data_IF_723122827618
#
_entry.id   IF_723122827618
#
_cell.length_a   1.000
_cell.length_b   1.000
_cell.length_c   1.000
_cell.angle_alpha   90.00
_cell.angle_beta   90.00
_cell.angle_gamma   90.00
#
_symmetry.space_group_name_H-M   'P 1'
#
loop_
_entity.id
_entity.type
_entity.pdbx_description
1 polymer ?
#
# COMPACT_ATOMS: atom_id res chain seq x y z
N UNK A 1 37.90 9.03 -3.19
CA UNK A 1 37.23 8.54 -1.91
C UNK A 1 35.98 9.13 -1.72
N UNK A 2 35.48 8.49 -2.17
CA UNK A 2 34.30 9.13 -2.44
C UNK A 2 32.72 8.40 -1.31
N UNK A 3 32.18 8.85 -0.56
CA UNK A 3 31.44 8.22 0.48
C UNK A 3 29.82 8.36 -0.35
N UNK A 4 29.61 7.43 -1.47
CA UNK A 4 28.68 7.18 -2.08
C UNK A 4 28.00 6.47 -0.97
N UNK A 5 27.27 6.95 0.01
CA UNK A 5 26.52 6.40 0.70
C UNK A 5 25.72 5.49 0.09
N UNK A 6 25.67 4.39 0.51
CA UNK A 6 24.67 3.05 0.18
C UNK A 6 23.38 3.41 0.57
N UNK A 7 22.78 3.78 -0.22
CA UNK A 7 21.00 3.60 -0.30
C UNK A 7 20.48 2.78 0.28
N UNK A 8 20.71 1.89 1.57
CA UNK A 8 20.01 0.94 1.74
C UNK A 8 18.16 0.89 1.95
N UNK A 9 17.70 1.47 0.61
CA UNK A 9 16.44 1.02 0.17
C UNK A 9 16.96 -0.61 0.17
N UNK A 10 16.89 -1.25 1.33
CA UNK A 10 16.44 -2.78 1.25
C UNK A 10 16.72 -3.33 0.21
N UNK A 11 17.64 -4.06 -0.47
CA UNK A 11 17.68 -5.24 -1.68
C UNK A 11 17.22 -6.45 -1.49
N UNK A 12 15.84 -5.82 -1.35
CA UNK A 12 14.74 -6.55 -1.12
C UNK A 12 13.45 -6.05 -2.03
N UNK A 13 12.82 -7.30 -2.97
CA UNK A 13 11.84 -7.27 -3.60
C UNK A 13 10.67 -6.30 -3.13
N UNK A 14 10.35 -5.08 -4.35
CA UNK A 14 9.05 -4.17 -3.26
C UNK A 14 7.87 -4.98 -3.39
N UNK A 15 6.92 -4.44 -2.19
CA UNK A 15 6.16 -4.65 -2.52
C UNK A 15 4.88 -3.85 -3.50
N UNK A 16 4.07 -4.64 -3.98
CA UNK A 16 3.12 -4.29 -4.88
C UNK A 16 1.57 -3.90 -4.16
N UNK A 17 1.40 -2.82 -4.20
CA UNK A 17 0.01 -2.33 -3.97
C UNK A 17 -0.82 -2.14 -5.12
N UNK A 18 -1.77 -2.70 -5.09
CA UNK A 18 -2.84 -2.66 -5.89
C UNK A 18 -3.76 -1.78 -5.89
N UNK A 19 -4.61 -1.06 -6.86
CA UNK A 19 -6.06 -0.26 -6.72
C UNK A 19 -6.82 -1.11 -7.14
N UNK A 20 -8.04 -0.95 -6.55
CA UNK A 20 -9.57 -1.24 -7.16
C UNK A 20 -10.62 -0.15 -7.54
N UNK A 21 -11.57 -0.18 -8.48
CA UNK A 21 -12.50 0.61 -8.32
C UNK A 21 -12.46 2.14 -7.78
N UNK A 22 -12.74 2.51 -6.56
CA UNK A 22 -12.70 4.17 -6.30
C UNK A 22 -11.44 4.60 -6.03
N UNK A 23 -10.78 3.43 -5.08
CA UNK A 23 -9.00 4.36 -4.95
C UNK A 23 -8.48 4.13 -5.93
N UNK A 24 -8.44 3.15 -6.83
CA UNK A 24 -7.86 3.32 -8.34
C UNK A 24 -7.95 4.12 -9.14
N UNK A 25 -9.41 4.95 -8.92
CA UNK A 25 -9.33 6.25 -9.65
C UNK A 25 -9.13 7.23 -8.97
N UNK A 26 -9.08 7.30 -7.51
CA UNK A 26 -8.26 8.15 -6.74
C UNK A 26 -7.22 8.12 -6.93
N UNK A 27 -6.32 7.13 -7.59
CA UNK A 27 -4.85 6.85 -7.80
C UNK A 27 -4.18 7.42 -8.88
N UNK A 28 -5.17 7.14 -10.10
CA UNK A 28 -4.96 7.12 -11.48
C UNK A 28 -4.19 6.26 -11.83
N UNK A 29 -3.60 5.33 -10.69
CA UNK A 29 -2.69 4.37 -11.56
C UNK A 29 -3.11 2.99 -10.89
N UNK A 30 -3.23 2.11 -11.59
CA UNK A 30 -3.58 0.30 -11.05
C UNK A 30 -2.79 0.16 -9.76
N UNK A 31 -1.45 0.03 -9.47
CA UNK A 31 -0.58 -0.23 -8.71
C UNK A 31 0.49 0.57 -8.98
N UNK A 32 1.26 0.12 -7.43
CA UNK A 32 2.53 1.00 -7.27
C UNK A 32 2.90 0.10 -6.49
N UNK A 33 4.65 0.20 -6.64
CA UNK A 33 5.51 -0.28 -5.32
C UNK A 33 5.96 0.68 -4.53
N UNK A 34 5.91 -0.08 -3.28
CA UNK A 34 6.86 0.49 -2.12
C UNK A 34 7.68 -0.67 -1.32
N UNK A 35 8.15 0.02 -0.50
CA UNK A 35 8.94 -0.53 0.43
C UNK A 35 8.36 -1.66 1.22
N UNK A 36 8.90 -2.85 1.74
CA UNK A 36 8.45 -3.81 2.44
C UNK A 36 8.52 -3.24 4.01
N UNK A 37 7.64 -4.03 4.88
CA UNK A 37 7.62 -3.45 6.48
C UNK A 37 6.13 -4.04 6.58
N UNK A 38 5.79 -3.25 8.30
CA UNK A 38 4.48 -3.88 8.19
C UNK A 38 3.41 -3.60 7.45
N UNK A 39 2.34 -3.72 7.21
CA UNK A 39 0.73 -3.26 6.37
C UNK A 39 0.89 -1.57 6.90
N UNK A 40 0.77 -1.42 7.97
CA UNK A 40 0.95 0.24 8.67
C UNK A 40 1.88 0.89 7.46
N UNK A 41 3.06 1.01 7.54
CA UNK A 41 3.87 1.13 7.39
C UNK A 41 4.02 1.66 5.42
N UNK A 42 3.72 0.04 4.55
CA UNK A 42 3.15 0.22 3.06
C UNK A 42 2.23 1.09 3.43
N UNK A 43 1.08 1.30 3.65
CA UNK A 43 -0.28 2.18 3.67
C UNK A 43 0.16 3.81 3.44
N UNK A 44 1.00 3.76 4.47
CA UNK A 44 1.69 5.04 5.10
C UNK A 44 2.65 5.16 3.33
N UNK A 45 3.51 4.36 3.17
CA UNK A 45 3.86 4.75 1.72
C UNK A 45 3.24 5.32 0.81
N UNK A 46 2.08 4.12 0.52
CA UNK A 46 1.03 4.69 -0.44
C UNK A 46 0.39 5.67 -0.36
N UNK A 47 -0.14 6.17 1.11
CA UNK A 47 -0.65 7.66 1.19
C UNK A 47 0.09 8.68 0.97
N UNK A 48 1.46 8.22 0.76
CA UNK A 48 2.55 9.47 0.83
C UNK A 48 2.50 10.17 -0.26
N UNK A 49 2.45 8.81 -1.85
CA UNK A 49 2.79 9.03 -2.76
C UNK A 49 1.31 9.95 -3.37
N UNK A 50 0.21 9.92 -2.69
CA UNK A 50 -0.94 10.18 -2.80
C UNK A 50 -1.25 11.59 -1.95
N UNK A 51 -0.47 12.34 -1.54
CA UNK A 51 -1.01 13.42 -0.42
C UNK A 51 -1.13 14.20 -0.69
N UNK A 52 -1.51 14.68 -2.02
CA UNK A 52 -2.72 15.74 -2.75
C UNK A 52 -3.87 15.07 -2.92
N UNK A 53 -4.04 14.27 -3.15
CA UNK A 53 -5.32 13.61 -3.49
C UNK A 53 -6.28 12.99 -1.41
N UNK A 54 -7.02 14.30 -1.82
CA UNK A 54 -8.29 13.95 -0.23
C UNK A 54 -8.99 12.86 -0.50
N UNK A 55 -9.71 12.65 -1.98
CA UNK A 55 -10.27 11.65 -2.22
C UNK A 55 -9.47 10.21 -1.98
N UNK A 56 -8.12 10.22 -2.09
CA UNK A 56 -7.46 8.99 -1.71
C UNK A 56 -7.49 8.78 -0.38
N UNK A 57 -6.93 9.23 0.67
CA UNK A 57 -7.05 9.04 1.74
C UNK A 57 -8.83 8.56 2.46
N UNK A 58 -9.49 9.46 1.91
CA UNK A 58 -11.09 8.95 2.48
C UNK A 58 -11.14 7.83 1.88
N UNK A 59 -11.04 7.09 0.53
CA UNK A 59 -11.63 5.82 0.20
C UNK A 59 -10.48 4.48 0.82
N UNK A 60 -9.24 5.19 1.30
CA UNK A 60 -7.95 4.23 2.08
C UNK A 60 -8.32 4.03 3.13
N UNK A 61 -9.47 4.92 3.95
CA UNK A 61 -10.33 4.43 5.23
C UNK A 61 -11.05 3.68 5.31
N UNK A 62 -11.66 3.25 4.44
CA UNK A 62 -12.37 2.47 4.23
C UNK A 62 -12.56 1.09 3.38
N UNK A 63 -11.29 1.34 3.26
CA UNK A 63 -10.70 0.24 2.37
C UNK A 63 -10.63 -1.35 3.07
N UNK A 64 -10.79 -2.49 2.43
CA UNK A 64 -10.57 -3.35 2.96
C UNK A 64 -9.04 -4.17 2.25
N UNK A 65 -8.62 -4.21 3.01
CA UNK A 65 -6.79 -4.41 2.75
C UNK A 65 -6.59 -6.44 2.81
N UNK A 66 -5.75 -6.95 1.41
CA UNK A 66 -5.61 -8.08 1.65
C UNK A 66 -3.81 -7.90 1.14
N UNK A 67 -3.34 -9.16 1.89
CA UNK A 67 -2.11 -9.27 1.69
C UNK A 67 -2.29 -10.65 0.66
N UNK A 68 -1.35 -10.70 0.23
CA UNK A 68 -1.16 -12.60 -0.87
C UNK A 68 -2.36 -12.95 -0.93
N UNK A 69 -3.49 -12.12 -1.58
CA UNK A 69 -5.07 -12.53 -1.43
C UNK A 69 -5.90 -13.07 -0.16
N UNK A 70 -5.42 -12.51 0.95
CA UNK A 70 -5.30 -13.21 2.35
C UNK A 70 -5.77 -11.88 2.95
N UNK A 71 -7.51 -11.81 3.07
CA UNK A 71 -7.73 -10.89 4.11
C UNK A 71 -7.04 -10.57 5.39
N UNK A 72 -6.76 -9.07 5.75
CA UNK A 72 -6.34 -8.93 6.89
C UNK A 72 -6.77 -8.91 7.87
N UNK A 73 -8.48 -8.57 7.94
CA UNK A 73 -9.45 -9.13 9.45
C UNK A 73 -9.26 -7.59 9.82
N UNK A 74 -9.82 -8.11 11.57
CA UNK A 74 -9.58 -7.38 12.39
C UNK A 74 -7.89 -7.01 12.82
N UNK A 75 -6.87 -7.73 12.40
CA UNK A 75 -5.61 -7.40 12.94
C UNK A 75 -5.19 -5.80 12.65
N UNK A 76 -4.37 -5.30 13.46
CA UNK A 76 -4.14 -4.49 13.58
C UNK A 76 -2.70 -4.26 12.34
N UNK A 77 -2.66 -2.99 11.54
CA UNK A 77 -1.78 -3.02 10.63
C UNK A 77 -0.60 -2.87 11.08
N UNK A 78 -0.20 -2.57 11.95
CA UNK A 78 1.45 -2.43 12.56
C UNK A 78 1.35 -4.28 12.37
N UNK A 79 0.72 -5.18 13.14
CA UNK A 79 1.23 -6.42 13.94
C UNK A 79 1.34 -7.21 12.24
N UNK A 80 0.86 -6.58 11.26
CA UNK A 80 0.65 -7.57 9.96
C UNK A 80 2.24 -6.82 9.26
N UNK A 81 2.86 -8.24 9.41
CA UNK A 81 4.22 -8.15 8.35
C UNK A 81 3.76 -8.60 6.79
N UNK A 82 4.24 -7.44 6.00
CA UNK A 82 4.45 -7.38 4.66
C UNK A 82 6.04 -7.83 3.99
N UNK A 83 5.84 -9.06 3.66
CA UNK A 83 7.50 -9.82 3.30
C UNK A 83 7.60 -8.79 1.70
N UNK A 84 8.95 -8.78 1.60
CA UNK A 84 9.39 -8.34 -0.13
C UNK A 84 8.95 -9.07 -1.16
N UNK A 85 8.61 -9.09 -2.13
CA UNK A 85 8.12 -9.47 -3.24
C UNK A 85 6.29 -9.19 -2.97
N UNK A 86 5.68 -9.33 -1.48
CA UNK A 86 4.06 -9.56 -1.42
C UNK A 86 3.36 -8.67 -2.11
N UNK A 87 2.02 -8.98 -2.38
CA UNK A 87 1.12 -8.31 -2.79
C UNK A 87 0.27 -7.56 -1.99
N UNK A 88 -0.04 -6.18 -1.78
CA UNK A 88 -1.12 -5.49 -1.39
C UNK A 88 -2.35 -5.07 -1.95
N UNK A 89 -3.57 -5.46 -1.52
CA UNK A 89 -4.77 -5.22 -2.79
C UNK A 89 -5.74 -4.30 -1.83
N UNK A 90 -5.91 -3.45 -2.32
CA UNK A 90 -6.85 -2.02 -1.49
C UNK A 90 -8.22 -2.42 -2.55
N UNK A 91 -9.04 -2.69 -1.60
CA UNK A 91 -10.53 -2.99 -1.98
C UNK A 91 -11.51 -2.51 -1.48
N UNK A 92 -11.81 -0.63 -1.53
CA UNK A 92 -13.09 -0.11 -1.37
C UNK A 92 -14.30 -1.17 -1.57
N UNK A 93 -15.19 -0.61 -0.53
CA UNK A 93 -16.71 -1.26 -0.54
C UNK A 93 -17.40 -0.93 -2.09
N UNK A 94 -17.74 -1.98 -2.68
CA UNK A 94 -18.67 -1.91 -3.53
C UNK A 94 -19.85 -0.67 -3.04
N UNK A 95 -19.51 0.36 -3.46
CA UNK A 95 -20.85 1.73 -3.17
C UNK A 95 -22.04 1.04 -4.32
N UNK A 96 -22.53 -0.21 -3.86
CA UNK A 96 -24.01 -0.58 -4.76
C UNK A 96 -25.22 0.28 -4.18
N UNK A 97 -25.16 1.11 -5.15
CA UNK A 97 -26.52 1.72 -4.86
C UNK A 97 -27.47 1.22 -5.76
#
# INVERSE_FOLDING_TARGET
MDPVGDISATDGVPVQVRYWAAIRAAAGVPAEQVGAGSLEQVLASARALHVDSARFASVLSVCSVLVDEQPVGTRAPAEVAVPPGATVDLLPPFAGG
#
